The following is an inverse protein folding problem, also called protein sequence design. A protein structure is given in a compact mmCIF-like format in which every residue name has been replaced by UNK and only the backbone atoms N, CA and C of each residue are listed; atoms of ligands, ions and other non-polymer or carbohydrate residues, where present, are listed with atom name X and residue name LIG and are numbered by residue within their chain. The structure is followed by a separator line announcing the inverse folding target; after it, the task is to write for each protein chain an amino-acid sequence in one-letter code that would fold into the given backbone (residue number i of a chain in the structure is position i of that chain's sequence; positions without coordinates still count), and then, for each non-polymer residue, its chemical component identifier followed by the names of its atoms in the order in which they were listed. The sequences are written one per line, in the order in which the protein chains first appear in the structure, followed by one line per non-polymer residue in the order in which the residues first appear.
data_IF_193380921112
#
_entry.id   IF_193380921112
#
_cell.length_a   1.000
_cell.length_b   1.000
_cell.length_c   1.000
_cell.angle_alpha   90.00
_cell.angle_beta   90.00
_cell.angle_gamma   90.00
#
_symmetry.space_group_name_H-M   'P 1'
#
loop_
_entity.id
_entity.type
_entity.pdbx_description
1 polymer ?
#
# COMPACT_ATOMS: atom_id res chain seq x y z
N UNK A 1 35.91 14.75 -32.01
CA UNK A 1 35.42 14.20 -30.60
C UNK A 1 35.10 14.61 -29.16
N UNK A 2 35.04 15.96 -29.04
CA UNK A 2 34.85 16.55 -28.11
C UNK A 2 32.96 16.91 -27.80
N UNK A 3 32.73 16.68 -28.92
CA UNK A 3 31.22 17.24 -29.37
C UNK A 3 30.12 15.76 -28.66
N UNK A 4 31.04 14.90 -29.19
CA UNK A 4 30.39 13.08 -28.65
C UNK A 4 30.33 13.21 -27.43
N UNK A 5 30.99 13.36 -26.60
CA UNK A 5 31.87 13.26 -25.13
C UNK A 5 30.24 14.38 -24.28
N UNK A 6 30.02 15.26 -24.97
CA UNK A 6 28.84 16.10 -24.44
C UNK A 6 27.55 15.86 -24.55
N UNK A 7 27.62 14.53 -25.44
CA UNK A 7 26.29 14.42 -25.65
C UNK A 7 25.73 13.21 -25.26
N UNK A 8 27.11 12.14 -24.69
CA UNK A 8 27.07 11.26 -24.03
C UNK A 8 26.48 11.58 -22.13
N UNK A 9 27.12 12.75 -21.74
CA UNK A 9 26.56 12.88 -20.26
C UNK A 9 25.44 13.64 -20.31
N UNK A 10 24.81 13.64 -21.27
CA UNK A 10 23.08 14.69 -21.25
C UNK A 10 22.39 13.52 -21.13
N UNK A 11 22.73 12.31 -21.47
CA UNK A 11 21.41 10.94 -21.74
C UNK A 11 21.65 10.04 -20.18
N UNK A 12 22.49 10.66 -18.96
CA UNK A 12 22.31 9.88 -17.82
C UNK A 12 21.56 10.94 -16.45
N UNK A 13 20.96 11.98 -17.15
CA UNK A 13 20.15 12.85 -16.09
C UNK A 13 19.00 12.10 -16.13
N UNK A 14 18.10 11.68 -16.66
CA UNK A 14 16.64 10.82 -16.63
C UNK A 14 16.72 9.94 -16.00
N UNK A 15 16.62 9.50 -14.71
CA UNK A 15 16.29 8.25 -14.01
C UNK A 15 15.81 8.59 -12.66
N UNK A 16 15.14 9.92 -12.39
CA UNK A 16 13.69 9.52 -11.26
C UNK A 16 12.84 8.85 -11.63
N UNK A 17 12.56 8.05 -11.64
CA UNK A 17 11.44 7.96 -11.99
C UNK A 17 10.38 8.05 -10.64
N UNK A 18 9.69 9.24 -10.59
CA UNK A 18 9.38 9.59 -9.55
C UNK A 18 7.49 8.66 -9.77
N UNK A 19 7.43 7.80 -9.30
CA UNK A 19 5.79 7.13 -9.29
C UNK A 19 4.98 7.96 -9.24
N UNK A 20 4.07 8.46 -10.07
CA UNK A 20 2.84 9.19 -10.05
C UNK A 20 1.64 8.93 -9.81
N UNK A 21 1.42 7.25 -9.54
CA UNK A 21 0.31 6.89 -9.62
C UNK A 21 0.50 5.43 -8.75
N UNK A 22 -0.76 4.76 -8.04
CA UNK A 22 -0.95 3.44 -7.49
C UNK A 22 -0.52 2.36 -8.31
N UNK A 23 -1.26 2.73 -9.66
CA UNK A 23 -0.86 1.48 -10.28
C UNK A 23 0.73 1.25 -10.97
N UNK A 24 1.25 2.86 -11.32
CA UNK A 24 2.94 2.85 -11.57
C UNK A 24 3.53 1.77 -10.56
N UNK A 25 3.55 2.50 -8.88
CA UNK A 25 3.96 2.10 -8.32
C UNK A 25 3.68 0.16 -8.02
N UNK A 26 2.33 0.00 -7.99
CA UNK A 26 1.61 -1.75 -7.49
C UNK A 26 2.57 -2.06 -8.59
N UNK A 27 2.62 -2.29 -9.99
CA UNK A 27 3.28 -3.07 -11.06
C UNK A 27 5.07 -2.56 -11.06
N UNK A 28 5.11 -1.57 -10.41
CA UNK A 28 7.34 -1.97 -10.61
C UNK A 28 7.64 -2.56 -9.20
N UNK A 29 6.53 -2.46 -8.12
CA UNK A 29 6.82 -3.38 -7.01
C UNK A 29 6.65 -4.93 -6.64
N UNK A 30 5.36 -5.37 -7.40
CA UNK A 30 4.84 -6.66 -7.55
C UNK A 30 5.46 -7.85 -7.34
N UNK A 31 6.64 -7.78 -8.23
CA UNK A 31 7.68 -8.92 -8.63
C UNK A 31 8.97 -8.85 -7.87
N UNK A 32 9.01 -7.43 -7.29
CA UNK A 32 10.29 -7.76 -6.37
C UNK A 32 10.86 -9.05 -5.24
N UNK A 33 12.12 -8.98 -5.19
CA UNK A 33 12.08 -9.71 -4.31
C UNK A 33 11.92 -9.69 -2.64
N UNK A 34 10.95 -10.50 -2.38
CA UNK A 34 10.57 -10.63 -0.67
C UNK A 34 8.97 -9.64 -0.43
N UNK A 35 8.68 -9.20 -1.97
CA UNK A 35 7.46 -8.60 -1.92
C UNK A 35 6.20 -9.33 -2.14
N UNK A 36 5.67 -8.82 -1.07
CA UNK A 36 3.79 -9.65 -1.67
C UNK A 36 3.51 -8.78 -1.75
N UNK A 37 2.53 -9.28 -2.76
CA UNK A 37 1.63 -8.24 -3.64
C UNK A 37 0.52 -8.85 -4.10
N UNK A 38 -0.76 -8.23 -3.52
CA UNK A 38 -2.14 -9.02 -3.77
C UNK A 38 -2.86 -8.24 -4.28
N UNK A 39 -3.79 -8.63 -5.51
CA UNK A 39 -5.31 -7.80 -6.02
C UNK A 39 -6.14 -8.45 -5.97
N UNK A 40 -7.24 -8.34 -4.42
CA UNK A 40 -7.86 -8.81 -4.23
C UNK A 40 -9.10 -9.14 -4.70
N UNK A 41 -9.51 -10.13 -5.48
CA UNK A 41 -10.99 -10.41 -6.05
C UNK A 41 -11.86 -10.34 -5.28
N UNK A 42 -13.07 -9.49 -6.50
CA UNK A 42 -14.42 -9.85 -5.93
C UNK A 42 -14.89 -10.91 -4.88
N UNK A 43 -14.77 -11.47 -5.08
CA UNK A 43 -15.58 -12.47 -4.32
C UNK A 43 -14.67 -12.70 -2.83
N UNK A 44 -14.07 -12.39 -3.21
CA UNK A 44 -12.69 -12.61 -1.45
C UNK A 44 -13.10 -11.28 -0.41
N UNK A 45 -13.73 -10.43 -1.35
CA UNK A 45 -13.64 -9.26 -0.67
C UNK A 45 -15.16 -9.37 0.50
N UNK A 46 -15.90 -10.44 -0.14
CA UNK A 46 -17.28 -10.39 0.89
C UNK A 46 -17.08 -11.27 2.02
N UNK A 47 -15.43 -12.02 2.03
CA UNK A 47 -15.29 -13.05 2.92
C UNK A 47 -14.31 -11.86 4.10
N UNK A 48 -13.97 -10.73 3.60
CA UNK A 48 -13.07 -9.82 4.23
C UNK A 48 -14.32 -9.20 5.54
N UNK A 49 -14.84 -8.99 4.98
CA UNK A 49 -16.28 -7.87 5.28
C UNK A 49 -17.13 -8.90 6.99
N UNK A 50 -16.72 -9.89 6.75
CA UNK A 50 -17.28 -10.41 7.99
C UNK A 50 -16.67 -10.15 9.16
N UNK A 51 -14.94 -9.14 9.08
CA UNK A 51 -14.15 -9.34 10.21
C UNK A 51 -14.87 -8.05 11.45
N UNK A 52 -15.33 -6.83 10.73
CA UNK A 52 -16.19 -5.59 11.66
C UNK A 52 -17.42 -5.33 10.78
N UNK A 53 -18.26 -4.49 11.16
CA UNK A 53 -19.58 -3.49 10.50
C UNK A 53 -19.07 -2.84 9.73
N UNK A 54 -17.92 -2.13 10.06
CA UNK A 54 -17.39 -0.83 9.31
C UNK A 54 -16.23 -1.39 8.32
N UNK A 55 -16.49 -2.31 8.57
CA UNK A 55 -15.15 -3.35 7.26
C UNK A 55 -16.39 -3.80 6.57
N UNK A 56 -17.61 -4.02 6.94
CA UNK A 56 -18.47 -4.85 5.78
C UNK A 56 -18.98 -3.18 4.73
N UNK A 57 -19.11 -2.55 5.67
CA UNK A 57 -19.72 -1.35 5.04
C UNK A 57 -18.49 -0.68 3.88
N UNK A 58 -17.14 -0.96 4.18
CA UNK A 58 -16.13 -0.42 3.29
C UNK A 58 -15.90 -1.44 2.02
N UNK A 59 -16.05 -2.93 2.44
CA UNK A 59 -15.92 -3.93 1.35
C UNK A 59 -17.02 -3.96 0.40
N UNK A 60 -17.94 -3.29 1.26
CA UNK A 60 -19.33 -3.61 0.30
C UNK A 60 -19.34 -2.23 -1.34
N UNK A 61 -18.72 -1.67 -0.61
CA UNK A 61 -18.27 -0.25 -1.78
C UNK A 61 -17.26 -0.58 -3.01
N UNK A 62 -16.63 -1.31 -2.31
CA UNK A 62 -15.01 -1.21 -2.94
C UNK A 62 -15.62 -2.13 -4.47
N UNK A 63 -14.29 -1.86 -5.41
CA UNK A 63 -14.61 -2.02 -6.94
C UNK A 63 -13.11 -2.80 -7.05
N UNK A 64 -11.91 -2.37 -6.26
CA UNK A 64 -10.54 -3.10 -6.48
C UNK A 64 -9.71 -2.62 -5.15
N UNK A 65 -8.89 -3.66 -5.09
CA UNK A 65 -8.38 -3.75 -3.15
C UNK A 65 -7.47 -3.97 -3.73
N UNK A 66 -5.76 -3.72 -3.28
CA UNK A 66 -4.58 -4.07 -3.28
C UNK A 66 -3.96 -3.93 -2.21
N UNK A 67 -3.59 -4.88 -1.75
CA UNK A 67 -2.39 -4.94 -1.02
C UNK A 67 -1.10 -5.14 -1.46
N UNK A 68 0.06 -4.55 -0.28
CA UNK A 68 1.54 -4.86 -0.99
C UNK A 68 2.16 -4.67 0.75
N UNK A 69 2.88 -6.01 0.57
CA UNK A 69 4.03 -5.38 1.83
C UNK A 69 5.23 -6.18 1.78
N UNK A 70 6.27 -4.94 1.85
CA UNK A 70 7.50 -4.84 1.27
C UNK A 70 8.63 -4.74 2.54
N UNK A 71 9.89 -5.51 2.75
CA UNK A 71 10.77 -5.42 3.49
C UNK A 71 11.36 -3.85 3.76
N UNK A 72 11.37 -3.69 4.99
CA UNK A 72 12.07 -1.84 5.21
C UNK A 72 13.06 -2.05 6.00
N UNK A 73 14.00 -3.17 6.12
CA UNK A 73 14.70 -3.75 6.87
C UNK A 73 16.31 -2.89 7.16
N UNK A 74 15.99 -1.75 6.20
CA UNK A 74 17.49 -0.71 6.39
C UNK A 74 16.76 0.98 6.31
N UNK A 75 17.18 1.96 7.00
CA UNK A 75 17.03 3.22 7.14
C UNK A 75 16.66 3.71 5.66
N UNK A 76 17.60 3.43 4.63
CA UNK A 76 17.52 3.97 3.11
C UNK A 76 16.47 3.34 2.44
N UNK A 77 15.89 2.12 2.74
CA UNK A 77 14.81 1.47 2.15
C UNK A 77 13.79 2.15 2.62
N UNK A 78 13.77 2.26 4.26
CA UNK A 78 12.80 3.04 4.54
C UNK A 78 12.12 4.91 4.00
N UNK A 79 13.55 5.40 3.96
CA UNK A 79 13.43 6.32 4.30
C UNK A 79 12.93 6.64 1.88
N UNK A 80 13.69 5.73 1.07
CA UNK A 80 13.13 5.32 -0.46
C UNK A 80 11.75 5.07 -0.61
N UNK A 81 10.89 4.75 0.03
CA UNK A 81 9.57 4.16 -0.06
C UNK A 81 8.62 5.62 1.22
N UNK A 82 8.96 5.60 1.84
CA UNK A 82 8.48 7.06 2.07
C UNK A 82 8.27 7.71 1.08
N UNK A 83 9.28 8.33 0.29
CA UNK A 83 9.74 9.29 -0.69
C UNK A 83 8.54 8.82 -1.18
N UNK A 84 8.82 7.34 -2.14
CA UNK A 84 7.45 7.07 -3.34
C UNK A 84 6.10 7.64 -2.84
N UNK A 85 5.92 7.26 -1.54
CA UNK A 85 4.61 7.56 -0.87
C UNK A 85 3.90 9.13 -1.12
N UNK A 86 5.38 9.94 -0.88
CA UNK A 86 4.99 11.17 -1.14
C UNK A 86 4.61 11.84 -2.08
N UNK A 87 5.60 11.04 -3.25
CA UNK A 87 5.10 11.66 -4.61
C UNK A 87 3.76 11.11 -4.80
N UNK A 88 3.21 9.84 -4.67
CA UNK A 88 2.04 9.20 -5.45
C UNK A 88 1.07 10.31 -4.54
N UNK A 89 1.11 10.49 -3.14
CA UNK A 89 -0.22 11.24 -2.29
C UNK A 89 0.14 13.25 -2.79
N UNK A 90 1.02 13.37 -3.08
CA UNK A 90 1.35 14.84 -3.33
C UNK A 90 0.34 15.67 -4.09
N UNK A 91 -0.08 14.98 -5.19
CA UNK A 91 -0.89 16.13 -5.84
C UNK A 91 -2.46 15.64 -6.07
N UNK A 92 -2.99 14.89 -5.52
CA UNK A 92 -4.40 14.29 -5.46
C UNK A 92 -4.98 13.85 -4.72
N UNK A 93 -4.20 13.48 -3.50
CA UNK A 93 -4.59 12.71 -2.22
C UNK A 93 -5.15 13.94 -1.11
N UNK A 94 -5.96 13.80 0.19
CA UNK A 94 -6.45 14.48 1.16
C UNK A 94 -6.05 13.90 2.26
N UNK A 95 -4.50 14.29 3.21
CA UNK A 95 -4.17 13.20 4.32
C UNK A 95 -5.17 13.41 5.14
N UNK A 96 -5.75 12.63 5.42
CA UNK A 96 -7.17 12.56 6.73
C UNK A 96 -6.75 12.03 8.37
N UNK A 97 -5.33 11.23 8.00
CA UNK A 97 -5.09 10.53 9.28
C UNK A 97 -3.06 10.73 9.08
N UNK A 98 -2.44 10.76 10.22
CA UNK A 98 -1.03 11.07 10.19
C UNK A 98 -0.35 10.45 11.50
N UNK A 99 0.48 9.34 11.72
CA UNK A 99 1.06 9.32 12.87
C UNK A 99 2.48 8.69 12.37
N UNK A 100 3.59 10.34 12.72
CA UNK A 100 4.88 9.85 12.67
C UNK A 100 5.81 9.58 13.94
N UNK A 101 6.84 8.49 14.06
CA UNK A 101 7.97 8.42 14.97
C UNK A 101 8.82 8.23 14.49
N UNK A 102 9.92 8.63 14.88
CA UNK A 102 11.11 8.87 13.78
C UNK A 102 10.77 8.72 12.41
N UNK A 103 11.14 7.74 11.70
CA UNK A 103 11.06 6.74 10.65
C UNK A 103 9.67 6.16 10.56
N UNK A 104 9.36 5.37 11.21
CA UNK A 104 7.77 4.73 11.86
C UNK A 104 6.75 5.96 11.12
N UNK A 105 6.03 5.63 10.23
CA UNK A 105 4.82 5.84 9.27
C UNK A 105 3.63 5.69 9.36
N UNK A 106 2.51 6.20 9.48
CA UNK A 106 1.43 6.04 9.45
C UNK A 106 0.64 6.72 9.02
N UNK A 107 -0.17 6.64 7.37
CA UNK A 107 -0.72 7.53 6.83
C UNK A 107 -2.08 7.03 6.13
N UNK A 108 -2.87 7.33 6.58
CA UNK A 108 -4.37 7.95 5.78
C UNK A 108 -4.88 8.59 4.82
N UNK A 109 -4.56 8.13 3.50
CA UNK A 109 -4.93 9.64 1.79
C UNK A 109 -5.91 9.35 1.58
N UNK A 110 -7.08 10.18 1.34
CA UNK A 110 -7.92 9.98 0.35
C UNK A 110 -7.73 10.95 -1.12
N UNK A 111 -8.95 10.68 -2.31
CA UNK A 111 -9.10 10.45 -2.92
C UNK A 111 -10.38 11.23 -3.32
N UNK A 112 -11.11 12.26 -3.19
CA UNK A 112 -12.61 12.67 -3.24
C UNK A 112 -13.14 12.96 -4.70
N UNK A 113 -13.73 12.75 -5.14
CA UNK A 113 -14.66 13.31 -6.08
C UNK A 113 -16.31 13.59 -6.01
N UNK A 114 -16.70 14.66 -5.99
CA UNK A 114 -18.09 15.04 -5.90
C UNK A 114 -18.09 14.77 -4.39
N UNK A 115 -19.39 14.13 -4.04
CA UNK A 115 -19.97 14.14 -2.75
C UNK A 115 -19.02 12.49 -2.38
N UNK A 116 -18.01 12.04 -2.69
CA UNK A 116 -17.82 10.49 -2.33
C UNK A 116 -16.06 10.75 -2.89
N UNK A 117 -15.72 9.89 -1.26
CA UNK A 117 -14.15 9.20 -1.49
C UNK A 117 -14.48 8.04 -2.52
N UNK A 118 -13.42 8.16 -3.52
CA UNK A 118 -12.83 7.07 -4.83
C UNK A 118 -12.14 6.31 -4.37
N UNK A 119 -11.06 7.03 -3.56
CA UNK A 119 -10.00 6.41 -3.14
C UNK A 119 -9.28 6.60 -1.82
N UNK A 120 -8.90 5.34 -1.37
CA UNK A 120 -8.12 5.36 -0.07
C UNK A 120 -6.96 4.87 -0.08
N UNK A 121 -5.97 4.95 0.18
CA UNK A 121 -4.89 4.97 0.63
C UNK A 121 -4.09 4.75 1.89
N UNK A 122 -3.75 3.86 2.31
CA UNK A 122 -3.43 3.35 4.02
C UNK A 122 -1.96 3.12 3.73
N UNK A 123 -1.00 4.09 4.94
CA UNK A 123 0.58 3.48 4.05
C UNK A 123 1.00 2.80 5.45
N UNK A 124 1.71 2.21 5.88
CA UNK A 124 2.39 1.79 7.21
C UNK A 124 3.94 1.53 7.01
N UNK A 125 4.62 2.05 7.55
CA UNK A 125 6.19 1.75 7.63
C UNK A 125 6.65 2.13 8.90
N UNK A 126 7.34 1.11 9.41
CA UNK A 126 7.61 0.48 10.73
C UNK A 126 8.98 0.38 11.10
N UNK A 127 10.03 0.61 10.14
CA UNK A 127 11.27 -0.08 10.36
C UNK A 127 11.88 -1.21 9.87
N UNK A 128 11.06 -2.39 9.89
CA UNK A 128 10.89 -3.14 9.61
C UNK A 128 10.35 -3.99 8.33
N UNK A 129 9.15 -3.71 8.41
CA UNK A 129 7.84 -3.93 7.15
C UNK A 129 7.21 -2.78 6.45
N UNK A 130 7.55 -2.65 5.72
CA UNK A 130 6.31 -1.36 5.17
C UNK A 130 5.13 -2.40 4.41
N UNK A 131 4.17 -1.70 4.38
CA UNK A 131 2.84 -2.27 4.06
C UNK A 131 1.96 -0.94 3.17
N UNK A 132 1.07 -1.07 2.06
CA UNK A 132 0.43 -0.30 1.36
C UNK A 132 -1.32 -1.38 1.32
N UNK A 133 -1.78 -0.38 1.65
CA UNK A 133 -3.66 -0.64 1.01
C UNK A 133 -4.41 0.10 0.72
N UNK A 134 -4.90 -0.71 -0.67
CA UNK A 134 -5.53 0.85 -1.29
C UNK A 134 -6.92 0.34 -2.00
N UNK A 135 -7.99 1.30 -1.80
CA UNK A 135 -9.01 0.60 -1.98
C UNK A 135 -9.43 2.06 -3.23
N UNK A 136 -10.06 1.12 -4.27
CA UNK A 136 -11.23 1.76 -5.03
C UNK A 136 -12.66 1.96 -5.36
N UNK A 137 -13.12 2.47 -5.08
CA UNK A 137 -14.99 2.42 -5.13
C UNK A 137 -15.68 3.58 -4.99
N UNK A 138 -16.93 3.97 -3.66
CA UNK A 138 -17.61 4.88 -3.55
C UNK A 138 -17.58 4.77 -2.13
N UNK A 139 -17.22 5.63 -1.55
CA UNK A 139 -16.95 5.54 -0.22
C UNK A 139 -17.68 6.99 0.32
N UNK A 140 -18.23 6.82 1.59
CA UNK A 140 -19.02 7.76 2.62
C UNK A 140 -17.83 8.47 3.15
N UNK A 141 -17.58 10.23 2.85
CA UNK A 141 -16.50 10.82 3.52
C UNK A 141 -16.13 10.58 4.99
N UNK A 142 -17.49 10.94 5.77
CA UNK A 142 -17.68 11.06 7.45
C UNK A 142 -17.03 9.49 7.74
N UNK A 143 -17.68 8.55 7.16
CA UNK A 143 -17.25 7.31 7.87
C UNK A 143 -15.86 7.00 7.37
N UNK A 144 -15.38 7.15 6.42
CA UNK A 144 -13.94 7.09 6.16
C UNK A 144 -12.64 7.47 6.97
N UNK A 145 -13.45 8.87 7.11
CA UNK A 145 -12.55 10.00 8.12
C UNK A 145 -12.69 9.21 9.32
N UNK A 146 -14.35 8.88 9.89
CA UNK A 146 -14.16 8.30 11.62
C UNK A 146 -13.42 6.86 11.36
N UNK A 147 -13.33 6.06 10.46
CA UNK A 147 -12.89 5.22 10.51
C UNK A 147 -10.81 5.30 10.50
N UNK A 148 -10.47 6.46 10.22
CA UNK A 148 -8.93 6.79 10.18
C UNK A 148 -9.05 7.37 11.31
N UNK A 149 -9.81 8.23 12.20
CA UNK A 149 -9.25 8.69 13.89
C UNK A 149 -9.32 7.66 14.83
N UNK A 150 -10.49 6.48 14.71
CA UNK A 150 -10.12 5.18 15.17
C UNK A 150 -9.83 4.66 15.07
N UNK A 151 -8.47 4.55 13.98
CA UNK A 151 -7.10 3.49 14.09
C UNK A 151 -7.83 2.65 13.32
N UNK A 152 -8.90 2.12 12.88
CA UNK A 152 -9.64 1.10 12.13
C UNK A 152 -8.97 0.63 10.73
N UNK A 153 -8.32 1.51 10.25
CA UNK A 153 -7.61 0.97 9.33
C UNK A 153 -6.22 -0.07 9.50
N UNK A 154 -5.78 0.54 10.61
CA UNK A 154 -4.51 -0.30 11.13
C UNK A 154 -4.48 -1.42 11.77
N UNK A 155 -6.07 -1.88 12.20
CA UNK A 155 -6.49 -3.15 12.25
C UNK A 155 -6.93 -3.78 11.46
N UNK A 156 -6.81 -3.28 10.70
CA UNK A 156 -7.86 -3.98 9.00
C UNK A 156 -6.27 -4.50 8.18
N UNK A 157 -5.01 -3.85 8.54
CA UNK A 157 -4.21 -3.91 7.65
C UNK A 157 -3.01 -4.94 8.61
N UNK A 158 -3.57 -4.63 9.85
CA UNK A 158 -2.57 -5.90 10.67
C UNK A 158 -3.30 -7.24 10.70
N UNK A 159 -4.82 -6.93 10.41
CA UNK A 159 -5.69 -8.83 10.15
C UNK A 159 -5.23 -9.23 8.97
N UNK A 160 -5.33 -8.56 7.59
CA UNK A 160 -4.77 -9.18 6.17
C UNK A 160 -3.47 -9.83 6.82
N UNK A 161 -2.10 -9.02 7.10
CA UNK A 161 -1.23 -9.59 7.11
C UNK A 161 -0.83 -10.46 7.74
N UNK A 162 -2.06 -11.19 9.31
CA UNK A 162 -1.83 -12.08 9.82
C UNK A 162 -2.68 -13.44 9.14
N UNK A 163 -3.48 -12.85 8.50
CA UNK A 163 -4.61 -13.83 7.32
C UNK A 163 -3.07 -14.31 6.63
N UNK A 164 -2.42 -13.83 5.74
CA UNK A 164 -1.68 -14.19 4.75
C UNK A 164 -0.42 -14.82 5.43
N UNK A 165 0.20 -14.55 6.35
CA UNK A 165 0.98 -15.36 7.10
C UNK A 165 0.99 -16.69 7.40
N UNK A 166 -0.52 -16.56 8.11
CA UNK A 166 -1.08 -18.22 8.30
C UNK A 166 -1.13 -18.74 6.97
N UNK A 167 -1.45 -18.85 5.59
CA UNK A 167 -1.18 -19.50 4.67
C UNK A 167 -0.08 -19.39 3.84
N UNK A 168 0.62 -19.08 4.48
CA UNK A 168 2.21 -18.95 3.66
C UNK A 168 3.48 -20.22 4.23
N UNK A 169 2.58 -21.27 5.96
CA UNK A 169 3.49 -22.04 6.11
C UNK A 169 3.17 -22.95 4.99
N UNK A 170 4.42 -23.39 4.09
CA UNK A 170 5.05 -24.40 3.43
C UNK A 170 4.09 -25.93 4.42
N UNK A 171 3.47 -26.59 3.93
CA UNK A 171 3.14 -28.01 4.10
C UNK A 171 4.97 -28.66 4.41
N UNK A 172 4.62 -29.13 5.73
CA UNK A 172 5.96 -30.05 6.13
C UNK A 172 6.59 -31.09 5.22
N UNK A 173 7.05 -31.44 4.27
CA UNK A 173 7.40 -32.28 3.66
C UNK A 173 7.15 -33.40 4.05
N UNK A 174 6.03 -34.50 4.51
CA UNK A 174 6.01 -35.65 5.25
C UNK A 174 7.24 -36.23 4.79
N UNK A 175 7.98 -36.86 5.69
CA UNK A 175 9.20 -38.18 5.73
C UNK A 175 8.79 -39.09 5.65
N UNK A 176 9.17 -40.04 4.90
CA UNK A 176 9.21 -41.20 4.03
C UNK A 176 8.95 -42.41 5.68
N UNK A 177 8.13 -42.87 6.67
CA UNK A 177 8.66 -43.97 7.20
C UNK A 177 9.40 -44.70 6.64
N UNK A 178 10.36 -45.83 7.26
CA UNK A 178 10.82 -46.77 6.98
C UNK A 178 10.19 -47.94 7.65
#
# INVERSE_FOLDING_TARGET
MKKLRLVSCLLILCSCSTYNSIDAFYNAHKEDDQVTAIRVPRFMLSMIGNISPEMKSLVGNTKDLRFMQFPSATEDRTRFLNQQMNGITGNSFIEVYRKNDQLKRNVVSIREKRDAVKEILIYNNNNTTGSFLYFNGDFDPVKVRQMAQNEEFQKMGDGLMGQFKANSTTPTPISPEN
#
